data_IF_021107958367
#
_entry.id   IF_021107958367
#
_cell.length_a   1.000
_cell.length_b   1.000
_cell.length_c   1.000
_cell.angle_alpha   90.00
_cell.angle_beta   90.00
_cell.angle_gamma   90.00
#
_symmetry.space_group_name_H-M   'P 1'
#
loop_
_entity.id
_entity.type
_entity.pdbx_description
1 polymer ?
#
# COMPACT_ATOMS: atom_id res chain seq x y z
N UNK A 1 -25.61 -4.57 84.45
CA UNK A 1 -26.75 -3.95 83.99
C UNK A 1 -27.38 -4.87 82.53
N UNK A 2 -28.84 -5.31 83.06
CA UNK A 2 -29.23 -6.55 82.89
C UNK A 2 -29.16 -7.60 81.38
N UNK A 3 -28.94 -8.82 81.50
CA UNK A 3 -30.23 -9.55 81.70
C UNK A 3 -31.18 -9.87 80.29
N UNK A 4 -30.73 -11.35 80.68
CA UNK A 4 -31.97 -11.95 79.96
C UNK A 4 -32.52 -12.06 78.47
N UNK A 5 -32.61 -13.63 77.88
CA UNK A 5 -33.44 -14.08 77.25
C UNK A 5 -34.99 -14.22 77.31
N UNK A 6 -36.05 -14.09 76.28
CA UNK A 6 -37.09 -14.68 76.40
C UNK A 6 -38.18 -14.78 74.80
N UNK A 7 -38.64 -15.70 74.74
CA UNK A 7 -39.86 -16.14 73.72
C UNK A 7 -40.02 -15.71 72.48
N UNK A 8 -40.22 -16.94 71.47
CA UNK A 8 -41.04 -17.22 70.56
C UNK A 8 -42.66 -16.64 70.59
N UNK A 9 -43.12 -16.74 69.64
CA UNK A 9 -44.36 -16.94 69.22
C UNK A 9 -44.93 -16.95 67.29
N UNK A 10 -45.38 -17.93 67.08
CA UNK A 10 -46.23 -17.83 65.85
C UNK A 10 -46.36 -17.85 64.42
N UNK A 11 -45.75 -19.18 63.55
CA UNK A 11 -46.80 -19.57 62.74
C UNK A 11 -47.66 -18.54 61.56
N UNK A 12 -47.39 -19.15 60.50
CA UNK A 12 -48.07 -18.97 58.89
C UNK A 12 -47.61 -20.10 58.46
N UNK A 13 -48.29 -21.01 58.25
CA UNK A 13 -48.45 -22.05 57.32
C UNK A 13 -49.52 -21.50 56.19
N UNK A 14 -48.52 -21.38 54.82
CA UNK A 14 -49.58 -20.85 53.54
C UNK A 14 -49.11 -22.60 52.52
N UNK A 15 -50.25 -23.35 52.59
CA UNK A 15 -50.06 -24.51 51.50
C UNK A 15 -49.82 -23.67 49.92
N UNK A 16 -48.98 -23.85 49.74
CA UNK A 16 -49.49 -23.50 48.17
C UNK A 16 -48.07 -24.96 47.45
N UNK A 17 -49.46 -25.41 46.29
CA UNK A 17 -49.24 -26.60 45.80
C UNK A 17 -48.11 -26.96 45.25
N UNK A 18 -47.70 -28.32 44.92
CA UNK A 18 -46.31 -28.97 44.42
C UNK A 18 -47.16 -29.10 43.01
N UNK A 19 -47.00 -28.51 41.70
CA UNK A 19 -47.09 -28.56 40.87
C UNK A 19 -45.83 -28.96 39.91
N UNK A 20 -45.54 -30.74 39.56
CA UNK A 20 -44.59 -31.09 39.08
C UNK A 20 -44.45 -30.89 37.94
N UNK A 21 -43.35 -30.00 37.34
CA UNK A 21 -42.60 -29.93 36.17
C UNK A 21 -42.20 -31.17 35.77
N UNK A 22 -42.46 -31.33 34.23
CA UNK A 22 -41.12 -32.24 33.32
C UNK A 22 -39.77 -31.52 33.30
N UNK A 23 -39.05 -32.35 33.72
CA UNK A 23 -37.45 -32.53 33.71
C UNK A 23 -37.40 -32.35 32.21
N UNK A 24 -37.46 -30.79 31.82
CA UNK A 24 -36.48 -30.61 30.63
C UNK A 24 -34.91 -31.03 30.78
N UNK A 25 -34.40 -32.19 29.75
CA UNK A 25 -32.99 -32.23 30.00
C UNK A 25 -32.25 -30.81 29.60
N UNK A 26 -31.18 -30.77 30.51
CA UNK A 26 -30.84 -29.38 30.16
C UNK A 26 -29.30 -30.32 28.89
N UNK A 27 -29.60 -29.74 28.08
CA UNK A 27 -28.86 -29.96 27.14
C UNK A 27 -27.64 -28.96 27.75
N UNK A 28 -26.37 -29.65 26.91
CA UNK A 28 -25.38 -28.66 26.75
C UNK A 28 -25.15 -27.49 25.77
N UNK A 29 -24.54 -26.24 26.91
CA UNK A 29 -24.50 -24.61 25.66
C UNK A 29 -23.75 -25.11 24.57
N UNK A 30 -24.38 -24.81 23.46
CA UNK A 30 -23.67 -25.23 22.13
C UNK A 30 -22.90 -24.69 22.35
N UNK A 31 -21.67 -25.37 21.40
CA UNK A 31 -20.33 -25.20 20.86
C UNK A 31 -21.16 -24.04 19.45
N UNK A 32 -20.82 -22.61 19.33
CA UNK A 32 -20.83 -21.58 18.22
C UNK A 32 -20.35 -22.85 17.05
N UNK A 33 -21.36 -23.26 15.96
CA UNK A 33 -20.89 -23.62 14.70
C UNK A 33 -20.18 -22.61 13.83
N UNK A 34 -19.47 -23.61 13.09
CA UNK A 34 -18.88 -23.24 11.76
C UNK A 34 -19.64 -22.11 11.06
N UNK A 35 -19.31 -20.75 11.07
CA UNK A 35 -19.67 -20.04 10.46
C UNK A 35 -18.21 -20.14 9.54
N UNK A 36 -19.07 -20.66 8.36
CA UNK A 36 -18.17 -20.97 7.10
C UNK A 36 -17.14 -19.51 6.88
N UNK A 37 -16.03 -19.41 7.05
CA UNK A 37 -15.05 -18.47 7.07
C UNK A 37 -15.04 -18.20 5.62
N UNK A 38 -15.87 -17.13 5.01
CA UNK A 38 -15.84 -16.38 3.61
C UNK A 38 -14.86 -17.17 2.54
N UNK A 39 -14.83 -17.73 1.53
CA UNK A 39 -13.79 -17.85 0.91
C UNK A 39 -12.83 -17.16 0.80
N UNK A 40 -11.63 -17.03 0.94
CA UNK A 40 -10.98 -16.09 0.46
C UNK A 40 -10.89 -15.78 -1.65
N UNK A 41 -11.10 -14.10 -1.67
CA UNK A 41 -11.26 -13.82 -2.97
C UNK A 41 -10.22 -14.42 -3.65
N UNK A 42 -10.93 -14.95 -4.84
CA UNK A 42 -9.82 -15.91 -5.96
C UNK A 42 -8.53 -15.05 -5.89
N UNK A 43 -7.39 -15.58 -6.09
CA UNK A 43 -6.32 -14.57 -6.60
C UNK A 43 -6.91 -14.03 -7.98
N UNK A 44 -6.06 -12.95 -7.76
CA UNK A 44 -6.50 -11.48 -8.96
C UNK A 44 -5.98 -11.89 -10.10
N UNK A 45 -6.34 -12.32 -11.52
CA UNK A 45 -5.57 -12.94 -12.99
C UNK A 45 -4.80 -11.71 -13.21
N UNK A 46 -3.91 -12.56 -14.18
CA UNK A 46 -2.62 -11.98 -14.33
C UNK A 46 -2.56 -10.73 -14.72
N UNK A 47 -3.58 -9.92 -14.91
CA UNK A 47 -3.03 -8.81 -15.35
C UNK A 47 -3.85 -7.37 -15.23
N UNK A 48 -3.84 -7.91 -13.50
CA UNK A 48 -4.44 -6.86 -12.36
C UNK A 48 -3.15 -5.72 -12.61
N UNK A 49 -3.09 -5.01 -13.09
CA UNK A 49 -2.11 -3.84 -12.95
C UNK A 49 -2.47 -3.29 -11.41
N UNK A 50 -1.75 -3.52 -10.33
CA UNK A 50 -1.94 -2.68 -9.29
C UNK A 50 -2.01 -1.29 -9.15
N UNK A 51 -3.31 -0.71 -9.20
CA UNK A 51 -3.91 0.22 -9.37
C UNK A 51 -2.94 1.29 -8.09
N UNK A 52 -2.03 2.02 -8.95
CA UNK A 52 -1.48 2.75 -7.70
C UNK A 52 -2.28 3.93 -7.23
N UNK A 53 -2.45 4.31 -6.09
CA UNK A 53 -3.33 5.26 -5.30
C UNK A 53 -2.92 6.88 -6.15
N UNK A 54 -3.71 7.65 -5.85
CA UNK A 54 -3.46 8.70 -6.45
C UNK A 54 -1.89 9.13 -5.92
N UNK A 55 -1.09 9.70 -6.82
CA UNK A 55 0.28 10.28 -6.51
C UNK A 55 0.50 11.07 -5.37
N UNK A 56 -0.76 11.04 -4.48
CA UNK A 56 -0.23 11.94 -3.05
C UNK A 56 -1.41 11.36 -2.22
N UNK A 57 -0.25 10.07 -1.73
CA UNK A 57 -1.36 9.71 -0.55
C UNK A 57 -1.32 10.22 0.53
N UNK A 58 -2.39 10.57 1.07
CA UNK A 58 -2.85 10.88 2.57
C UNK A 58 -3.33 10.31 3.71
N UNK A 59 -2.67 10.48 4.64
CA UNK A 59 -3.20 9.15 6.06
C UNK A 59 -2.46 10.19 7.04
N UNK A 60 -3.97 10.59 8.01
CA UNK A 60 -3.35 11.02 9.25
C UNK A 60 -2.66 12.66 9.06
N UNK A 61 -2.80 13.27 8.02
CA UNK A 61 -2.30 14.70 7.68
C UNK A 61 -1.21 14.74 7.69
N UNK A 62 -0.73 13.60 6.61
CA UNK A 62 1.20 13.39 6.08
C UNK A 62 0.61 13.36 4.94
N UNK A 63 1.43 13.14 4.02
CA UNK A 63 1.49 12.83 2.79
C UNK A 63 2.76 12.12 2.18
N UNK A 64 2.39 11.04 1.12
CA UNK A 64 3.67 10.79 -0.03
C UNK A 64 3.42 11.05 -1.40
N UNK A 65 4.22 12.45 -1.66
CA UNK A 65 4.23 12.76 -3.16
C UNK A 65 5.18 12.06 -3.95
N UNK A 66 4.32 10.74 -4.61
CA UNK A 66 5.15 10.36 -5.41
C UNK A 66 6.78 10.57 -6.52
N UNK A 67 7.99 10.35 -6.58
CA UNK A 67 9.08 11.05 -7.19
C UNK A 67 9.39 9.84 -7.35
N UNK A 68 8.93 9.04 -9.11
CA UNK A 68 8.99 8.03 -9.87
C UNK A 68 9.93 8.28 -10.74
N UNK A 69 10.87 7.42 -10.87
CA UNK A 69 12.39 7.63 -11.03
C UNK A 69 13.48 9.05 -10.73
N UNK A 70 12.78 9.48 -9.75
CA UNK A 70 14.20 10.12 -9.09
C UNK A 70 14.89 9.59 -8.61
N UNK A 71 16.02 10.09 -8.17
CA UNK A 71 17.71 9.42 -7.77
C UNK A 71 17.46 9.72 -5.89
N UNK A 72 17.54 8.78 -4.81
CA UNK A 72 17.81 8.80 -3.58
C UNK A 72 19.53 10.05 -3.39
N UNK A 73 19.41 10.60 -2.47
CA UNK A 73 20.92 11.45 -2.68
C UNK A 73 21.93 10.23 -2.19
N UNK A 74 22.31 9.78 -2.67
CA UNK A 74 23.86 8.55 -2.75
C UNK A 74 24.83 8.84 -1.75
N UNK A 75 25.20 10.21 -1.60
CA UNK A 75 26.23 10.59 -0.92
C UNK A 75 25.86 11.09 0.93
N UNK A 76 24.50 10.75 0.68
CA UNK A 76 23.62 10.69 2.37
C UNK A 76 24.29 9.84 3.25
N UNK A 77 24.76 10.45 4.52
CA UNK A 77 25.31 9.20 5.51
C UNK A 77 24.84 9.24 6.48
N UNK A 78 24.67 7.81 7.04
CA UNK A 78 24.21 7.20 8.08
C UNK A 78 25.17 6.77 9.23
N UNK A 79 24.12 5.82 10.21
CA UNK A 79 25.05 4.72 10.97
C UNK A 79 24.02 3.55 10.89
N UNK A 80 24.58 2.62 10.56
CA UNK A 80 23.81 1.38 10.61
C UNK A 80 23.94 1.30 12.39
N UNK A 81 23.07 0.05 12.08
CA UNK A 81 22.17 -0.37 14.10
C UNK A 81 23.85 -0.83 14.43
N UNK A 82 25.26 -1.50 13.31
CA UNK A 82 26.00 -1.68 14.49
C UNK A 82 27.35 -0.98 14.46
N UNK A 83 26.57 0.69 14.30
CA UNK A 83 27.48 1.93 14.82
C UNK A 83 28.41 2.05 13.29
N UNK A 84 28.41 1.62 12.27
CA UNK A 84 29.02 1.68 11.22
C UNK A 84 28.69 3.09 10.00
N UNK A 85 29.49 3.89 10.32
CA UNK A 85 29.33 4.73 9.25
C UNK A 85 29.16 4.73 7.42
N UNK A 86 27.98 4.83 6.95
CA UNK A 86 27.88 4.70 5.51
C UNK A 86 26.97 5.36 4.86
N UNK A 87 27.16 5.18 3.65
CA UNK A 87 26.48 5.96 2.37
C UNK A 87 25.44 5.10 1.81
N UNK A 88 24.30 5.90 1.60
CA UNK A 88 23.44 5.09 0.75
C UNK A 88 24.30 4.68 -0.45
N UNK A 89 24.92 5.38 -1.26
CA UNK A 89 25.74 4.30 -2.04
C UNK A 89 26.82 3.15 -2.01
N UNK A 90 27.05 2.87 -1.13
CA UNK A 90 27.68 1.77 -0.47
C UNK A 90 26.41 0.97 0.03
N UNK A 91 25.47 1.18 0.53
CA UNK A 91 24.06 0.19 1.13
C UNK A 91 23.80 -0.04 -0.24
N UNK A 92 23.76 0.74 -1.41
CA UNK A 92 22.70 0.35 -2.65
C UNK A 92 23.88 -0.75 -3.50
N UNK A 93 25.51 -0.89 -3.27
CA UNK A 93 26.12 -1.74 -3.88
C UNK A 93 25.96 -3.04 -4.15
N UNK A 94 26.40 -3.69 -5.04
CA UNK A 94 26.37 -4.76 -5.37
C UNK A 94 24.89 -5.30 -6.38
N UNK A 95 24.29 -4.47 -7.23
CA UNK A 95 23.82 -4.74 -8.24
C UNK A 95 21.56 -4.88 -7.48
N UNK A 96 21.35 -5.35 -6.40
CA UNK A 96 20.37 -5.66 -5.64
C UNK A 96 19.60 -4.37 -5.52
N UNK A 97 18.17 -4.48 -5.84
CA UNK A 97 17.12 -3.61 -5.38
C UNK A 97 17.11 -3.16 -4.07
N UNK A 98 16.08 -2.06 -3.38
CA UNK A 98 15.87 -2.08 -1.91
C UNK A 98 14.71 -1.68 -1.64
N UNK A 99 14.19 -2.54 -0.80
CA UNK A 99 12.73 -1.85 -0.31
C UNK A 99 13.46 -0.49 0.53
N UNK A 100 13.21 0.85 0.18
CA UNK A 100 13.52 1.69 1.38
C UNK A 100 11.83 1.98 2.38
N UNK A 101 12.19 1.97 3.96
CA UNK A 101 10.83 2.46 4.07
C UNK A 101 11.48 3.07 5.61
N UNK A 102 10.35 4.15 6.13
CA UNK A 102 11.12 5.37 7.70
C UNK A 102 10.07 4.61 8.73
N UNK A 103 10.82 4.56 9.75
CA UNK A 103 10.19 3.41 10.64
C UNK A 103 10.62 4.47 12.04
N UNK A 104 10.83 4.29 13.48
CA UNK A 104 11.12 4.42 14.40
C UNK A 104 10.50 3.58 15.56
N UNK A 105 11.71 3.32 16.39
CA UNK A 105 11.24 2.35 17.62
C UNK A 105 10.54 2.52 18.52
N UNK A 106 10.07 4.10 18.81
CA UNK A 106 9.23 4.24 20.07
C UNK A 106 7.76 4.33 19.23
N UNK A 107 7.92 3.90 17.76
CA UNK A 107 5.99 4.73 17.49
C UNK A 107 5.20 3.31 17.83
N UNK A 108 4.46 3.65 18.47
CA UNK A 108 3.07 3.16 19.12
C UNK A 108 2.09 2.63 18.52
N UNK A 109 1.67 2.65 17.47
CA UNK A 109 0.70 2.07 16.53
C UNK A 109 1.33 1.60 14.64
N UNK A 110 1.69 2.47 14.39
CA UNK A 110 1.32 2.51 12.57
C UNK A 110 2.47 1.78 11.85
N UNK A 111 3.57 2.27 12.38
CA UNK A 111 5.50 1.16 11.70
C UNK A 111 5.53 0.08 12.48
N UNK A 112 4.61 -0.74 13.91
CA UNK A 112 4.57 -1.97 14.17
C UNK A 112 4.09 -2.83 13.22
N UNK A 113 2.73 -2.07 12.82
CA UNK A 113 1.52 -3.18 11.95
C UNK A 113 2.07 -3.06 10.69
N UNK A 114 2.86 -2.24 9.84
CA UNK A 114 3.55 -2.15 8.12
C UNK A 114 4.68 -3.27 8.60
N UNK A 115 5.75 -3.11 9.45
CA UNK A 115 6.87 -3.81 9.54
C UNK A 115 6.60 -5.71 9.56
N UNK A 116 5.08 -5.35 10.27
CA UNK A 116 4.71 -6.95 10.55
C UNK A 116 3.87 -7.43 9.54
N UNK A 117 3.02 -6.59 8.46
CA UNK A 117 2.76 -6.98 7.14
C UNK A 117 3.87 -7.87 6.37
N UNK A 118 4.93 -6.50 6.26
CA UNK A 118 5.94 -6.66 5.35
C UNK A 118 6.72 -8.15 5.56
N UNK A 119 6.80 -8.09 7.37
CA UNK A 119 7.45 -9.51 7.56
C UNK A 119 6.62 -10.79 7.13
N UNK A 120 5.29 -10.61 7.30
CA UNK A 120 4.11 -11.66 7.24
C UNK A 120 4.66 -12.02 5.49
N UNK A 121 4.43 -11.00 4.54
CA UNK A 121 3.94 -11.11 3.59
C UNK A 121 5.46 -11.73 2.52
N UNK A 122 6.95 -11.31 3.03
CA UNK A 122 7.68 -11.97 2.21
C UNK A 122 8.52 -13.12 2.06
N UNK A 123 8.31 -14.29 3.03
CA UNK A 123 8.14 -15.47 3.02
C UNK A 123 7.38 -15.93 1.55
N UNK A 124 6.02 -15.53 1.78
CA UNK A 124 5.28 -16.19 0.49
C UNK A 124 5.75 -15.64 -1.04
N UNK A 125 6.67 -14.38 -0.94
CA UNK A 125 7.25 -14.04 -2.39
C UNK A 125 7.78 -14.51 -3.11
N UNK A 126 6.93 -15.20 -4.26
CA UNK A 126 7.69 -16.57 -4.75
C UNK A 126 9.05 -15.56 -5.97
N UNK A 127 9.92 -15.62 -6.21
CA UNK A 127 11.18 -15.36 -7.20
C UNK A 127 10.63 -15.86 -8.34
N UNK A 128 10.50 -14.85 -9.15
CA UNK A 128 10.79 -15.39 -11.13
C UNK A 128 11.93 -16.59 -11.66
N UNK A 129 11.08 -17.41 -11.91
CA UNK A 129 12.62 -18.67 -12.48
C UNK A 129 13.58 -17.61 -13.61
N UNK A 130 13.66 -16.73 -14.02
CA UNK A 130 14.78 -15.96 -14.07
C UNK A 130 14.75 -14.47 -14.08
N UNK A 131 15.77 -14.38 -13.14
CA UNK A 131 16.36 -12.97 -12.31
C UNK A 131 17.29 -11.75 -13.26
N UNK A 132 16.93 -10.80 -13.93
CA UNK A 132 17.76 -10.31 -14.85
C UNK A 132 18.91 -10.13 -14.14
N UNK A 133 20.25 -10.54 -14.48
CA UNK A 133 21.74 -10.62 -13.57
C UNK A 133 21.84 -10.62 -12.45
N UNK A 134 21.32 -12.19 -12.18
CA UNK A 134 22.07 -12.78 -10.75
C UNK A 134 23.19 -13.12 -11.06
N UNK A 135 24.17 -13.07 -12.14
CA UNK A 135 25.13 -13.41 -12.47
C UNK A 135 26.47 -12.09 -12.15
N UNK A 136 26.33 -11.12 -11.96
CA UNK A 136 27.21 -9.88 -11.15
C UNK A 136 27.44 -9.79 -9.80
N UNK A 137 26.78 -10.80 -8.98
CA UNK A 137 27.04 -11.23 -7.36
C UNK A 137 28.54 -10.35 -7.70
N UNK A 138 28.92 -9.38 -7.08
CA UNK A 138 30.56 -9.03 -6.89
C UNK A 138 31.72 -10.31 -6.53
N UNK A 139 33.04 -10.30 -7.43
CA UNK A 139 33.57 -11.14 -7.06
C UNK A 139 34.64 -11.38 -5.74
N UNK A 140 33.97 -12.45 -4.48
CA UNK A 140 34.60 -12.17 -3.55
C UNK A 140 33.35 -12.22 -2.65
N UNK A 141 31.99 -12.54 -3.01
CA UNK A 141 31.13 -12.54 -1.56
C UNK A 141 30.09 -14.17 -1.55
N UNK A 142 31.31 -14.96 -2.01
CA UNK A 142 31.06 -16.76 -2.08
C UNK A 142 31.04 -17.33 -0.64
N UNK A 143 30.15 -16.77 -0.02
CA UNK A 143 29.47 -17.38 1.45
C UNK A 143 28.64 -18.70 1.07
N UNK A 144 28.58 -19.74 1.98
CA UNK A 144 27.92 -20.83 2.12
C UNK A 144 26.30 -20.64 1.85
N UNK A 145 25.66 -20.29 0.75
CA UNK A 145 24.37 -19.37 1.12
C UNK A 145 23.57 -19.60 -0.35
N UNK A 146 24.02 -19.72 -1.46
CA UNK A 146 23.70 -19.78 -2.59
C UNK A 146 22.59 -20.84 -2.92
N UNK A 147 21.62 -20.66 -2.10
CA UNK A 147 20.67 -21.99 -2.34
C UNK A 147 20.27 -22.40 -3.67
N UNK A 148 20.73 -23.20 -4.08
CA UNK A 148 20.70 -24.48 -5.58
C UNK A 148 19.03 -24.66 -4.87
N UNK A 149 18.30 -24.20 -5.80
CA UNK A 149 16.46 -24.43 -5.55
C UNK A 149 16.60 -26.30 -5.83
N UNK A 150 16.66 -26.98 -4.74
CA UNK A 150 15.66 -28.15 -5.03
C UNK A 150 15.12 -28.50 -5.86
N UNK A 151 15.14 -29.01 -6.94
CA UNK A 151 13.95 -29.67 -8.16
C UNK A 151 12.09 -29.46 -7.99
N UNK A 152 11.61 -28.56 -8.38
CA UNK A 152 10.54 -28.43 -7.84
C UNK A 152 9.85 -27.51 -6.80
N UNK A 153 10.55 -27.00 -6.04
CA UNK A 153 10.70 -25.87 -5.03
C UNK A 153 10.59 -24.66 -5.76
N UNK A 154 9.15 -23.84 -5.26
CA UNK A 154 9.22 -22.57 -6.40
C UNK A 154 10.24 -21.59 -5.51
N UNK A 155 11.07 -21.07 -6.40
CA UNK A 155 11.78 -19.66 -6.05
C UNK A 155 10.97 -18.66 -5.37
N UNK A 156 11.97 -18.28 -4.02
CA UNK A 156 11.22 -17.58 -3.00
C UNK A 156 12.26 -15.88 -3.22
N UNK A 157 12.10 -14.99 -3.38
CA UNK A 157 12.67 -13.64 -3.04
C UNK A 157 13.20 -13.82 -1.53
N UNK A 158 14.57 -13.53 -1.29
CA UNK A 158 15.10 -13.66 0.33
C UNK A 158 15.60 -12.72 0.42
N UNK A 159 15.31 -11.77 1.47
CA UNK A 159 16.28 -10.68 1.83
C UNK A 159 17.88 -10.82 2.33
N UNK A 160 18.49 -10.18 1.04
CA UNK A 160 19.71 -10.30 0.70
C UNK A 160 20.82 -11.24 0.10
N UNK A 161 19.52 -11.80 -0.63
CA UNK A 161 20.24 -12.39 -2.02
C UNK A 161 19.69 -11.81 -2.98
N UNK A 162 18.34 -11.74 -3.45
CA UNK A 162 17.82 -11.12 -4.44
C UNK A 162 17.58 -9.62 -4.12
N UNK A 163 16.78 -8.78 -3.04
CA UNK A 163 16.75 -7.56 -2.80
C UNK A 163 17.61 -7.12 -1.06
N UNK A 164 17.43 -5.97 -1.12
CA UNK A 164 18.00 -5.70 0.48
C UNK A 164 16.78 -4.83 0.68
N UNK A 165 16.70 -4.16 2.28
CA UNK A 165 15.48 -3.45 3.05
C UNK A 165 16.37 -2.65 3.78
N UNK A 166 16.19 -1.10 3.41
CA UNK A 166 17.01 -0.31 4.25
C UNK A 166 15.77 0.46 4.61
N UNK A 167 16.02 0.25 6.15
CA UNK A 167 15.05 1.11 7.17
C UNK A 167 15.44 2.52 7.58
N UNK A 168 15.07 3.89 7.51
CA UNK A 168 15.49 5.13 8.01
C UNK A 168 14.52 5.01 8.97
N UNK A 169 15.38 5.38 10.93
CA UNK A 169 14.72 5.60 11.31
C UNK A 169 14.87 7.25 11.49
N UNK A 170 13.05 7.48 11.64
CA UNK A 170 12.64 9.23 12.00
C UNK A 170 13.25 9.79 13.02
N UNK A 171 13.62 8.92 14.00
CA UNK A 171 13.69 10.11 15.54
C UNK A 171 15.41 10.23 15.14
N UNK A 172 15.79 11.92 14.83
CA UNK A 172 17.06 11.99 15.04
C UNK A 172 17.84 11.45 15.97
N UNK A 173 17.55 11.55 17.14
CA UNK A 173 17.80 11.04 18.42
C UNK A 173 17.80 9.66 18.97
N UNK A 174 17.61 8.68 17.77
CA UNK A 174 17.96 7.02 17.93
C UNK A 174 18.86 6.48 18.63
N UNK A 175 18.86 5.76 19.36
CA UNK A 175 19.89 5.18 19.84
C UNK A 175 20.09 3.77 19.12
N UNK A 176 21.46 3.25 18.76
CA UNK A 176 22.32 2.30 18.38
C UNK A 176 21.52 0.80 18.85
N UNK A 177 20.90 0.39 20.48
CA UNK A 177 20.84 -0.43 20.67
C UNK A 177 19.26 -0.92 20.47
N UNK A 178 18.37 0.76 20.28
CA UNK A 178 17.11 0.42 19.97
C UNK A 178 16.90 0.33 18.60
N UNK A 179 17.88 0.53 17.71
CA UNK A 179 17.73 0.05 15.95
C UNK A 179 17.61 -1.32 16.22
N UNK A 180 19.10 -1.67 16.72
CA UNK A 180 19.41 -2.81 16.56
C UNK A 180 18.56 -3.98 17.16
N UNK A 181 17.66 -3.46 18.40
CA UNK A 181 16.90 -4.37 18.77
C UNK A 181 15.27 -4.19 17.92
N UNK A 182 15.23 -3.04 17.26
CA UNK A 182 14.19 -3.17 16.65
C UNK A 182 14.01 -4.34 15.03
N UNK A 183 15.79 -3.97 14.85
CA UNK A 183 15.91 -5.18 13.74
C UNK A 183 15.87 -6.52 14.25
N UNK A 184 16.19 -7.09 15.21
CA UNK A 184 16.22 -8.25 15.87
C UNK A 184 15.12 -8.85 16.05
N UNK A 185 13.23 -8.04 16.89
CA UNK A 185 12.48 -8.14 16.54
C UNK A 185 11.81 -8.73 15.40
N UNK A 186 11.92 -7.90 14.35
CA UNK A 186 11.05 -8.28 13.56
C UNK A 186 12.16 -9.26 12.30
N UNK A 187 13.20 -9.58 12.75
CA UNK A 187 14.05 -10.81 12.35
C UNK A 187 13.78 -12.18 12.32
N UNK A 188 13.22 -12.05 14.24
CA UNK A 188 12.23 -13.40 14.87
C UNK A 188 11.18 -13.64 14.05
N UNK A 189 10.28 -12.87 13.31
CA UNK A 189 9.13 -13.53 12.25
C UNK A 189 9.82 -14.22 11.02
N UNK A 190 10.83 -14.07 10.95
CA UNK A 190 11.38 -14.62 9.23
C UNK A 190 10.87 -16.35 9.59
N UNK A 191 10.92 -17.53 8.71
CA UNK A 191 11.09 -18.91 9.31
C UNK A 191 13.06 -18.79 9.36
N UNK A 192 13.34 -19.43 10.50
CA UNK A 192 14.31 -19.59 10.63
C UNK A 192 15.84 -19.89 9.65
N UNK A 193 15.63 -20.87 8.45
CA UNK A 193 16.12 -20.61 7.62
C UNK A 193 16.73 -19.33 6.75
N UNK A 194 15.59 -18.33 6.63
CA UNK A 194 15.85 -17.05 6.10
C UNK A 194 16.28 -16.14 7.25
N UNK A 195 16.71 -16.70 8.41
CA UNK A 195 17.07 -15.08 9.66
C UNK A 195 18.04 -14.60 9.47
N UNK A 196 19.28 -15.69 8.78
CA UNK A 196 20.75 -15.08 8.92
C UNK A 196 20.51 -14.33 7.09
N UNK A 197 20.21 -14.85 6.11
CA UNK A 197 20.11 -13.90 4.86
C UNK A 197 19.57 -12.76 5.03
N UNK A 198 18.32 -12.66 6.01
CA UNK A 198 17.54 -11.34 6.27
C UNK A 198 18.04 -10.19 6.86
N UNK A 199 19.41 -11.11 7.83
CA UNK A 199 19.99 -9.98 8.98
C UNK A 199 20.88 -9.71 7.97
N UNK A 200 21.92 -10.45 7.15
CA UNK A 200 22.91 -9.59 6.33
C UNK A 200 22.29 -8.73 5.31
N UNK A 201 20.63 -8.67 4.95
CA UNK A 201 19.83 -8.08 3.73
C UNK A 201 19.59 -6.95 4.46
N UNK A 202 18.78 -6.92 5.54
CA UNK A 202 18.37 -5.41 6.35
C UNK A 202 18.85 -4.63 6.94
N UNK A 203 19.26 -3.13 6.84
CA UNK A 203 19.95 -2.53 7.44
C UNK A 203 18.94 -1.39 8.29
N UNK A 204 19.30 -1.06 8.84
CA UNK A 204 18.69 -0.13 9.98
C UNK A 204 19.24 1.09 9.70
N UNK A 205 18.96 2.15 9.53
CA UNK A 205 20.06 3.24 9.25
C UNK A 205 19.49 4.29 10.71
N UNK A 206 20.12 4.91 11.02
CA UNK A 206 19.81 6.15 12.60
C UNK A 206 21.05 7.30 11.69
N UNK A 207 20.42 8.24 12.03
CA UNK A 207 21.39 9.66 11.83
C UNK A 207 23.09 9.70 12.24
N UNK A 208 23.67 9.63 11.39
CA UNK A 208 25.25 9.80 11.39
C UNK A 208 25.48 10.45 12.85
N UNK A 209 25.30 11.81 13.30
CA UNK A 209 24.86 12.15 14.65
C UNK A 209 24.27 12.64 15.28
N UNK A 210 23.88 11.87 16.59
CA UNK A 210 22.30 11.93 17.22
C UNK A 210 22.59 13.57 17.19
N UNK A 211 20.61 13.81 16.61
CA UNK A 211 20.16 15.25 16.94
C UNK A 211 20.17 15.40 15.31
N UNK A 212 21.62 14.98 14.53
CA UNK A 212 21.28 15.52 13.04
C UNK A 212 20.34 15.20 12.13
N UNK A 213 19.29 15.48 11.65
CA UNK A 213 18.20 14.84 10.98
C UNK A 213 18.26 15.70 9.21
N UNK A 214 19.46 16.30 9.04
CA UNK A 214 19.57 16.54 8.05
C UNK A 214 20.12 15.51 6.69
N UNK A 215 20.43 14.18 7.02
CA UNK A 215 20.11 13.24 5.99
C UNK A 215 19.55 12.13 5.89
N UNK A 216 18.32 12.11 6.65
CA UNK A 216 16.96 11.76 7.14
C UNK A 216 16.04 12.90 6.27
N UNK A 217 15.93 13.74 6.29
CA UNK A 217 15.20 15.15 5.74
C UNK A 217 15.39 15.21 4.26
N UNK A 218 16.77 14.75 3.77
CA UNK A 218 17.12 15.11 2.49
C UNK A 218 17.09 13.76 1.79
N UNK A 219 16.36 12.57 1.92
CA UNK A 219 16.32 11.25 1.64
C UNK A 219 14.60 11.44 1.49
N UNK A 220 14.02 11.28 2.57
CA UNK A 220 12.57 12.01 2.58
C UNK A 220 12.13 12.42 1.73
N UNK A 221 12.61 14.15 1.78
CA UNK A 221 12.37 15.07 0.66
C UNK A 221 12.05 14.21 -0.94
N UNK A 222 13.84 14.17 -1.18
CA UNK A 222 13.99 13.27 -2.72
C UNK A 222 12.84 12.26 -3.16
N UNK A 223 12.42 11.24 -1.98
CA UNK A 223 11.26 10.46 -2.15
C UNK A 223 10.09 10.70 -2.13
N UNK A 224 10.13 12.30 -1.51
CA UNK A 224 8.55 13.16 -1.53
C UNK A 224 7.85 12.70 -0.25
N UNK A 225 8.34 11.62 0.33
CA UNK A 225 7.84 11.41 2.01
C UNK A 225 7.95 12.47 3.03
N UNK A 226 6.46 12.88 3.20
CA UNK A 226 6.19 13.77 4.09
C UNK A 226 6.03 13.19 5.41
N UNK A 227 6.95 13.61 6.69
CA UNK A 227 6.94 13.60 8.08
C UNK A 227 6.69 15.00 8.85
N UNK A 228 5.89 15.01 10.26
CA UNK A 228 5.67 16.08 11.23
C UNK A 228 5.53 15.36 12.27
N UNK A 229 6.59 16.30 13.24
CA UNK A 229 7.16 16.62 14.43
C UNK A 229 5.55 16.90 15.44
N UNK A 230 4.59 15.55 16.30
CA UNK A 230 3.09 16.18 16.83
C UNK A 230 3.96 15.94 18.49
N UNK A 231 4.64 17.40 19.24
CA UNK A 231 4.47 17.83 20.41
C UNK A 231 3.69 17.43 21.27
N UNK A 232 2.83 17.21 21.16
CA UNK A 232 1.27 16.82 22.21
C UNK A 232 1.44 15.44 22.33
N UNK A 233 1.95 14.74 21.25
CA UNK A 233 2.14 12.92 21.88
C UNK A 233 3.49 12.31 21.87
N UNK A 234 4.28 13.44 21.56
CA UNK A 234 6.12 13.23 21.31
C UNK A 234 5.85 11.59 20.26
N UNK A 235 5.39 12.36 19.43
CA UNK A 235 5.26 11.49 18.01
C UNK A 235 5.38 11.41 16.79
N UNK A 236 6.28 11.19 15.80
CA UNK A 236 6.56 11.49 14.37
C UNK A 236 5.09 11.00 13.84
N UNK A 237 4.18 12.22 13.27
CA UNK A 237 3.20 11.72 12.26
C UNK A 237 3.89 11.25 10.68
N UNK A 238 3.46 10.14 10.11
CA UNK A 238 3.97 9.66 9.18
C UNK A 238 2.99 8.74 7.95
N UNK A 239 3.31 8.43 6.66
CA UNK A 239 2.35 7.42 6.07
C UNK A 239 2.86 6.38 6.32
N UNK A 240 2.12 5.33 5.75
CA UNK A 240 2.77 3.68 5.82
C UNK A 240 3.37 3.60 4.05
N UNK A 241 4.03 3.86 3.73
CA UNK A 241 4.90 3.37 2.29
C UNK A 241 5.97 2.76 2.63
N UNK A 242 5.89 1.57 1.51
CA UNK A 242 7.47 1.11 1.02
C UNK A 242 7.79 1.73 -0.30
N UNK A 243 8.72 1.81 -0.06
CA UNK A 243 9.40 2.55 -1.27
C UNK A 243 10.32 2.32 -2.35
N UNK A 244 10.75 1.48 -3.40
CA UNK A 244 11.13 0.52 -3.78
C UNK A 244 12.16 1.17 -4.97
N UNK A 245 13.67 1.05 -4.51
CA UNK A 245 14.60 1.42 -5.27
C UNK A 245 15.40 0.34 -6.27
N UNK A 246 15.59 0.94 -7.34
CA UNK A 246 16.92 0.06 -8.15
C UNK A 246 18.04 0.13 -7.01
N UNK A 247 19.20 -0.58 -7.59
CA UNK A 247 20.80 -0.80 -7.41
C UNK A 247 20.89 0.57 -7.20
N UNK A 248 20.77 1.12 -8.45
CA UNK A 248 21.53 3.05 -8.56
C UNK A 248 20.99 3.36 -7.64
N UNK A 249 19.58 3.37 -6.93
CA UNK A 249 18.79 4.70 -5.84
C UNK A 249 17.47 5.23 -6.84
N UNK A 250 17.54 4.65 -7.99
CA UNK A 250 16.18 5.07 -8.80
C UNK A 250 15.18 4.72 -8.09
N UNK A 251 14.28 5.46 -7.66
CA UNK A 251 12.70 5.35 -7.04
C UNK A 251 11.89 4.86 -7.97
N UNK A 252 11.28 3.92 -8.04
CA UNK A 252 11.15 2.96 -9.40
C UNK A 252 9.12 2.39 -9.16
N UNK A 253 8.75 2.38 -7.28
CA UNK A 253 7.20 2.47 -7.53
C UNK A 253 7.32 2.54 -5.53
N UNK A 254 6.15 2.83 -5.43
CA UNK A 254 5.52 3.32 -3.65
C UNK A 254 4.52 1.80 -3.64
N UNK A 255 4.37 1.34 -2.49
CA UNK A 255 3.44 0.69 -1.98
C UNK A 255 2.54 0.82 -0.63
N UNK A 256 1.42 1.30 -0.73
CA UNK A 256 1.50 1.88 -0.26
C UNK A 256 0.09 0.99 1.26
N UNK A 257 0.40 1.25 2.78
CA UNK A 257 -0.72 0.70 3.52
C UNK A 257 -0.21 -0.32 4.36
N UNK A 258 -0.53 -1.52 5.14
CA UNK A 258 -0.18 -1.97 5.66
C UNK A 258 -0.19 -3.81 5.55
N UNK A 259 -1.20 -4.41 4.63
CA UNK A 259 -1.12 -5.14 3.78
C UNK A 259 -0.33 -5.77 2.66
N UNK A 260 0.62 -5.93 2.66
CA UNK A 260 1.19 -6.73 1.26
C UNK A 260 1.04 -7.40 0.48
N UNK A 261 0.11 -7.50 -0.72
CA UNK A 261 0.26 -8.65 -1.48
C UNK A 261 1.25 -9.23 -2.17
N UNK A 262 1.67 -10.50 -2.23
CA UNK A 262 3.02 -11.37 -2.40
C UNK A 262 2.92 -11.08 -3.65
N UNK A 263 1.92 -10.92 -4.30
CA UNK A 263 2.17 -10.75 -6.26
C UNK A 263 2.64 -9.61 -6.49
N UNK A 264 2.52 -8.20 -5.62
CA UNK A 264 2.42 -7.10 -5.49
C UNK A 264 4.07 -6.89 -5.36
N UNK A 265 4.38 -7.38 -4.22
CA UNK A 265 5.93 -7.24 -3.67
C UNK A 265 6.48 -7.92 -4.98
N UNK A 266 6.60 -8.85 -5.12
CA UNK A 266 6.98 -9.94 -6.35
C UNK A 266 7.16 -8.96 -7.61
N UNK A 267 6.08 -8.30 -8.12
CA UNK A 267 6.21 -7.62 -9.24
C UNK A 267 6.77 -6.39 -8.85
N UNK A 268 6.89 -6.06 -7.88
CA UNK A 268 7.78 -4.17 -7.51
C UNK A 268 9.29 -4.56 -7.34
N UNK A 269 9.32 -5.35 -6.70
CA UNK A 269 10.84 -6.39 -6.43
C UNK A 269 11.34 -6.56 -7.58
N UNK A 270 10.69 -6.92 -8.76
CA UNK A 270 11.54 -7.59 -9.95
C UNK A 270 11.89 -6.66 -10.73
N UNK A 271 10.74 -5.37 -10.91
CA UNK A 271 10.98 -4.15 -12.07
C UNK A 271 11.95 -3.34 -11.64
N UNK A 272 12.00 -3.20 -9.96
CA UNK A 272 13.03 -2.64 -9.43
C UNK A 272 14.45 -2.87 -9.70
N UNK A 273 14.37 -4.92 -10.05
CA UNK A 273 15.78 -4.85 -9.77
C UNK A 273 15.88 -4.85 -11.56
N UNK A 274 15.00 -4.57 -12.45
CA UNK A 274 14.95 -4.10 -14.28
C UNK A 274 15.18 -2.51 -14.22
N UNK A 275 15.40 -1.74 -12.84
CA UNK A 275 15.35 -0.27 -12.71
C UNK A 275 14.68 0.15 -13.83
N UNK A 276 13.32 -0.01 -13.79
CA UNK A 276 12.04 0.43 -14.65
C UNK A 276 11.19 1.37 -13.59
N UNK A 277 11.33 2.20 -14.02
CA UNK A 277 9.86 3.22 -13.40
C UNK A 277 8.79 2.88 -13.31
N UNK A 278 7.82 2.75 -13.00
CA UNK A 278 6.49 2.62 -12.96
C UNK A 278 5.89 3.95 -14.13
N UNK A 279 5.97 3.43 -15.55
CA UNK A 279 5.68 3.88 -16.70
C UNK A 279 5.21 5.23 -16.11
N UNK A 280 5.63 6.97 -16.98
CA UNK A 280 4.54 7.89 -17.00
C UNK A 280 3.43 7.94 -17.76
N UNK A 281 2.74 6.81 -18.17
CA UNK A 281 1.62 6.68 -18.42
C UNK A 281 0.53 6.95 -17.66
N UNK A 282 1.17 7.11 -16.12
CA UNK A 282 0.63 7.91 -15.00
C UNK A 282 -0.01 9.35 -15.10
N UNK A 283 0.65 10.11 -15.99
CA UNK A 283 0.83 11.03 -16.04
C UNK A 283 -0.84 11.24 -17.37
N UNK A 284 -1.18 10.39 -18.22
CA UNK A 284 -2.48 10.58 -19.09
C UNK A 284 -3.11 9.97 -18.08
N UNK A 285 -3.04 9.10 -17.39
CA UNK A 285 -3.85 8.28 -16.40
C UNK A 285 -4.10 9.33 -14.94
N UNK A 286 -3.55 10.66 -14.73
CA UNK A 286 -3.91 11.86 -14.32
C UNK A 286 -5.43 11.95 -13.92
N UNK A 287 -6.12 12.06 -15.10
CA UNK A 287 -7.30 12.50 -15.31
C UNK A 287 -8.22 11.75 -14.58
N UNK A 288 -7.93 10.38 -14.43
CA UNK A 288 -8.98 9.12 -13.69
C UNK A 288 -8.83 9.40 -12.23
N UNK A 289 -7.92 9.91 -11.55
CA UNK A 289 -8.14 9.89 -9.88
C UNK A 289 -8.59 11.34 -10.03
N UNK A 290 -10.07 11.47 -9.48
CA UNK A 290 -10.99 12.35 -9.00
C UNK A 290 -10.59 12.51 -7.37
N UNK A 291 -9.80 14.16 -7.00
CA UNK A 291 -10.06 13.88 -5.57
C UNK A 291 -10.91 14.94 -5.01
N UNK A 292 -12.30 14.26 -4.56
CA UNK A 292 -13.28 15.50 -3.80
C UNK A 292 -13.01 16.41 -2.96
N UNK A 293 -11.74 17.03 -2.89
CA UNK A 293 -11.43 17.39 -1.46
C UNK A 293 -10.76 18.38 -1.81
N UNK A 294 -10.03 18.48 -3.21
CA UNK A 294 -9.28 19.11 -3.66
C UNK A 294 -9.14 20.36 -4.18
N UNK A 295 -9.72 21.53 -2.79
CA UNK A 295 -9.67 22.89 -3.35
C UNK A 295 -10.93 22.98 -4.48
N UNK A 296 -11.34 24.81 -4.42
CA UNK A 296 -12.07 25.30 -5.34
C UNK A 296 -11.57 25.06 -6.80
N UNK A 297 -10.87 25.13 -7.00
CA UNK A 297 -9.85 24.77 -8.52
C UNK A 297 -10.38 23.81 -9.08
N UNK A 298 -10.99 22.59 -8.82
CA UNK A 298 -11.49 21.68 -8.94
C UNK A 298 -12.81 21.64 -9.53
N UNK A 299 -13.57 22.22 -8.80
CA UNK A 299 -15.21 22.46 -8.78
C UNK A 299 -15.29 23.55 -9.82
N UNK A 300 -14.45 24.66 -10.15
CA UNK A 300 -14.53 25.49 -11.61
C UNK A 300 -14.47 24.98 -12.85
N UNK A 301 -12.73 23.77 -12.43
CA UNK A 301 -13.06 22.68 -13.48
C UNK A 301 -14.30 22.04 -14.16
N UNK A 302 -14.38 21.74 -13.10
CA UNK A 302 -15.93 20.38 -13.34
C UNK A 302 -16.91 21.47 -14.12
N UNK A 303 -16.95 22.44 -13.43
CA UNK A 303 -18.61 23.30 -13.69
C UNK A 303 -18.30 23.72 -15.28
N UNK A 304 -17.04 24.35 -15.70
CA UNK A 304 -16.23 24.62 -16.75
C UNK A 304 -16.74 23.60 -17.81
N UNK A 305 -16.15 22.10 -17.91
CA UNK A 305 -16.35 21.21 -18.62
C UNK A 305 -18.04 20.86 -18.88
N UNK A 306 -18.58 21.13 -17.70
CA UNK A 306 -20.28 20.83 -18.06
C UNK A 306 -20.98 21.64 -18.77
N UNK A 307 -20.54 22.67 -18.42
CA UNK A 307 -20.88 24.25 -19.56
C UNK A 307 -21.01 23.88 -20.91
N UNK A 308 -18.88 23.31 -21.09
CA UNK A 308 -18.65 22.93 -22.54
C UNK A 308 -19.32 21.71 -23.17
N UNK A 309 -19.75 20.86 -22.24
CA UNK A 309 -20.36 19.78 -23.03
C UNK A 309 -22.00 20.19 -23.33
N UNK A 310 -22.40 20.89 -22.45
CA UNK A 310 -24.25 21.37 -22.41
C UNK A 310 -24.01 21.96 -24.24
N UNK A 311 -22.80 22.92 -23.83
CA UNK A 311 -23.15 24.07 -25.53
C UNK A 311 -22.89 22.94 -26.50
N UNK A 312 -22.05 22.00 -26.32
CA UNK A 312 -21.78 21.36 -27.83
C UNK A 312 -23.11 20.70 -27.88
N UNK A 313 -23.63 20.08 -27.02
CA UNK A 313 -24.47 18.99 -27.09
C UNK A 313 -25.96 19.75 -28.04
N UNK A 314 -26.55 21.49 -27.39
CA UNK A 314 -27.17 22.81 -27.70
C UNK A 314 -26.44 22.41 -29.50
N UNK A 315 -25.00 22.84 -29.79
CA UNK A 315 -24.71 22.62 -31.28
C UNK A 315 -25.16 21.81 -32.17
N UNK A 316 -24.90 21.07 -31.27
CA UNK A 316 -25.29 19.42 -32.39
C UNK A 316 -26.98 19.27 -33.01
N UNK A 317 -27.63 19.34 -31.67
CA UNK A 317 -28.84 19.56 -31.89
C UNK A 317 -29.34 20.38 -32.76
N UNK A 318 -28.98 21.69 -32.25
CA UNK A 318 -28.87 23.05 -33.25
C UNK A 318 -28.68 22.66 -34.91
N UNK A 319 -27.99 21.98 -35.23
CA UNK A 319 -27.42 21.68 -36.77
C UNK A 319 -28.38 21.02 -36.95
N UNK A 320 -28.64 19.55 -36.33
CA UNK A 320 -29.50 18.45 -36.22
C UNK A 320 -30.83 19.48 -37.19
N UNK A 321 -31.66 20.24 -36.13
CA UNK A 321 -32.77 20.66 -36.25
C UNK A 321 -32.65 21.35 -37.61
N UNK A 322 -31.38 22.28 -37.73
CA UNK A 322 -31.45 23.31 -39.13
C UNK A 322 -31.58 22.33 -40.55
N UNK A 323 -30.38 21.21 -40.63
CA UNK A 323 -30.38 20.08 -41.52
C UNK A 323 -31.66 19.49 -41.41
N UNK A 324 -32.54 18.88 -40.66
CA UNK A 324 -34.06 18.76 -40.81
C UNK A 324 -34.94 19.40 -41.73
N UNK A 325 -35.12 20.30 -40.89
CA UNK A 325 -36.19 21.30 -41.16
C UNK A 325 -35.30 21.77 -42.77
N UNK A 326 -34.09 22.17 -43.43
CA UNK A 326 -33.77 22.13 -44.50
C UNK A 326 -34.21 20.86 -45.36
N UNK A 327 -33.74 20.17 -45.28
CA UNK A 327 -34.23 18.44 -46.05
C UNK A 327 -36.17 18.83 -46.05
N UNK A 328 -36.64 18.93 -44.93
CA UNK A 328 -38.12 18.77 -45.33
C UNK A 328 -38.77 19.70 -45.96
N UNK A 329 -37.59 21.00 -46.52
CA UNK A 329 -38.22 22.45 -47.34
C UNK A 329 -38.07 21.69 -48.93
N UNK A 330 -37.14 21.02 -49.11
CA UNK A 330 -36.48 20.42 -50.62
C UNK A 330 -37.76 19.58 -51.08
N UNK A 331 -37.77 18.20 -49.58
CA UNK A 331 -39.27 17.55 -50.30
C UNK A 331 -40.73 18.31 -50.36
N UNK A 332 -40.34 19.20 -49.85
CA UNK A 332 -41.77 19.73 -50.16
C UNK A 332 -41.76 20.91 -51.19
N UNK A 333 -40.42 21.25 -51.51
CA UNK A 333 -40.43 22.29 -52.91
C UNK A 333 -40.54 21.00 -54.14
N UNK A 334 -40.22 19.53 -54.14
CA UNK A 334 -40.14 18.42 -55.03
C UNK A 334 -41.58 17.83 -55.00
N UNK A 335 -42.48 18.00 -54.78
CA UNK A 335 -44.18 17.20 -54.71
C UNK A 335 -44.58 19.01 -55.35
N UNK A 336 -44.59 19.87 -55.25
CA UNK A 336 -44.97 20.96 -56.27
C UNK A 336 -44.85 20.87 -57.49
N UNK A 337 -43.54 20.49 -58.07
CA UNK A 337 -43.47 20.04 -59.41
C UNK A 337 -43.17 19.24 -60.13
N UNK A 338 -44.50 18.72 -60.26
CA UNK A 338 -44.98 17.48 -61.31
C UNK A 338 -45.67 18.26 -62.59
N UNK A 339 -44.96 17.70 -63.47
CA UNK A 339 -45.27 18.55 -64.62
C UNK A 339 -46.06 17.42 -65.47
N UNK A 340 -47.42 18.38 -65.73
CA UNK A 340 -48.64 17.79 -66.44
C UNK A 340 -48.21 16.91 -67.44
N UNK A 341 -48.84 15.45 -67.61
CA UNK A 341 -48.49 14.66 -68.68
C UNK A 341 -49.32 15.25 -70.39
N UNK A 342 -48.17 14.98 -70.89
CA UNK A 342 -48.71 15.52 -72.16
C UNK A 342 -49.61 14.52 -72.50
N UNK A 343 -51.19 14.61 -73.17
CA UNK A 343 -51.79 14.25 -74.17
C UNK A 343 -51.31 14.12 -75.40
N UNK A 344 -51.18 12.47 -76.14
CA UNK A 344 -50.60 12.03 -77.64
C UNK A 344 -51.57 10.04 -77.49
N UNK A 345 -52.47 10.13 -78.12
CA UNK A 345 -52.99 10.32 -79.53
C UNK A 345 -52.64 9.31 -80.49
N UNK A 346 -53.48 8.54 -80.37
CA UNK A 346 -54.10 7.31 -81.70
C UNK A 346 -52.62 6.13 -81.73
#
# INVERSE_FOLDING_TARGET
MASSSILAVAGMFGAVAVAAMPARALGHPDTPGDEARPAAPAAPAPDDEIVAPPPTYQANGVTVDEHLGARVPLDAKFRTQDGVLVSLRELLSGGLPAILTFNYSDCPMLCSVQLNGLTAALPAVAAPAVLPDADRAAPGQSGPGAAVASPGQKAVFRVGAQFRIVTIDLEPTESLDKARAMRERYLARFPEDQRAAARAGWTFLVAATPGDATAIRQVADAVGFRYTYIKDRAEWAHPAALILLSASGVVTRYLYGIDHEPAALRDSIYRAGLAEPAAAVGFLLRCYHYDPDANSHARAGVMALRLGAGGFVLLLFSALGVMHRARRRARRGATSARPAAPNGVT
#
